data_IF_554258096007
#
_entry.id   IF_554258096007
#
_cell.length_a   1.000
_cell.length_b   1.000
_cell.length_c   1.000
_cell.angle_alpha   90.00
_cell.angle_beta   90.00
_cell.angle_gamma   90.00
#
_symmetry.space_group_name_H-M   'P 1'
#
loop_
_entity.id
_entity.type
_entity.pdbx_description
1 polymer ?
#
# COMPACT_ATOMS: atom_id res chain seq x y z
N UNK A 1 -1.67 -17.15 -5.38
CA UNK A 1 -1.35 -16.08 -4.41
C UNK A 1 -2.07 -16.19 -3.37
N UNK A 2 -2.41 -16.25 -2.08
CA UNK A 2 -3.52 -16.41 -1.24
C UNK A 2 -4.02 -14.94 -0.57
N UNK A 3 -5.16 -14.83 -0.07
CA UNK A 3 -5.88 -13.50 0.60
C UNK A 3 -4.91 -13.39 1.85
N UNK A 4 -5.03 -14.06 2.85
CA UNK A 4 -3.94 -14.69 4.31
C UNK A 4 -3.69 -15.96 4.25
N UNK A 5 -2.73 -16.42 4.82
CA UNK A 5 -0.99 -15.11 5.34
C UNK A 5 -0.74 -15.14 4.27
N UNK A 6 0.23 -13.92 3.65
CA UNK A 6 1.35 -13.59 3.11
C UNK A 6 2.28 -14.79 2.54
N UNK A 7 2.72 -14.77 1.18
CA UNK A 7 3.51 -15.94 1.09
C UNK A 7 4.98 -15.31 0.49
N UNK A 8 5.84 -16.03 1.16
CA UNK A 8 7.23 -15.11 0.69
C UNK A 8 7.28 -15.70 -1.19
N UNK A 9 7.91 -14.84 -1.66
CA UNK A 9 8.23 -14.71 -3.37
C UNK A 9 9.36 -14.02 -3.40
N UNK A 10 9.92 -13.91 -4.64
CA UNK A 10 10.83 -13.42 -5.21
C UNK A 10 10.50 -12.51 -6.34
N UNK A 11 11.12 -10.93 -6.30
CA UNK A 11 10.34 -10.11 -7.35
C UNK A 11 11.42 -9.41 -7.90
N UNK A 12 11.31 -9.28 -9.36
CA UNK A 12 12.88 -8.35 -9.99
C UNK A 12 12.00 -7.13 -10.66
N UNK A 13 12.44 -6.37 -10.27
CA UNK A 13 11.94 -4.63 -11.24
C UNK A 13 13.06 -4.49 -12.29
N UNK A 14 12.65 -4.08 -13.53
CA UNK A 14 13.36 -3.50 -14.89
C UNK A 14 12.36 -2.42 -14.70
N UNK A 15 13.79 -1.30 -14.85
CA UNK A 15 13.25 0.34 -15.77
C UNK A 15 14.63 0.71 -16.26
N UNK A 16 14.61 0.72 -17.57
CA UNK A 16 15.71 1.27 -17.87
C UNK A 16 15.93 2.67 -18.11
N UNK A 17 16.60 3.22 -18.10
CA UNK A 17 16.85 5.04 -18.34
C UNK A 17 16.49 4.95 -20.11
N UNK A 18 16.43 4.27 -20.82
CA UNK A 18 16.11 4.07 -22.63
C UNK A 18 14.80 3.71 -22.55
N UNK A 19 13.56 3.66 -20.92
CA UNK A 19 12.31 3.61 -21.54
C UNK A 19 11.86 2.39 -21.94
N UNK A 20 12.67 1.38 -22.45
CA UNK A 20 12.60 0.19 -23.22
C UNK A 20 12.99 -0.77 -22.33
N UNK A 21 12.17 -1.70 -22.01
CA UNK A 21 12.54 -2.81 -21.06
C UNK A 21 12.58 -4.32 -21.95
N UNK A 22 13.20 -5.22 -21.44
CA UNK A 22 12.71 -6.83 -22.04
C UNK A 22 12.88 -7.81 -20.85
N UNK A 23 12.44 -8.65 -21.13
CA UNK A 23 12.29 -9.75 -19.92
C UNK A 23 13.61 -10.41 -19.78
N UNK A 24 14.60 -10.31 -20.65
CA UNK A 24 15.41 -10.87 -20.50
C UNK A 24 16.67 -9.68 -19.89
N UNK A 25 16.14 -8.26 -19.76
CA UNK A 25 17.49 -7.44 -18.72
C UNK A 25 17.36 -7.68 -17.80
N UNK A 26 18.57 -7.18 -17.05
CA UNK A 26 18.97 -7.82 -15.80
C UNK A 26 18.12 -6.96 -14.78
N UNK A 27 17.20 -7.87 -13.78
CA UNK A 27 16.86 -6.64 -12.61
C UNK A 27 17.79 -5.49 -11.82
N UNK A 28 17.15 -3.88 -12.15
CA UNK A 28 17.80 -3.21 -12.36
C UNK A 28 17.58 -1.93 -11.55
N UNK A 29 16.31 -2.11 -10.92
CA UNK A 29 15.50 -1.07 -9.82
C UNK A 29 15.53 -2.37 -8.36
N UNK A 30 14.74 -3.36 -8.38
CA UNK A 30 15.05 -4.10 -7.54
C UNK A 30 15.28 -5.36 -7.62
N UNK A 31 15.77 -6.21 -6.92
CA UNK A 31 15.93 -7.37 -6.93
C UNK A 31 16.41 -7.94 -5.79
N UNK A 32 14.92 -8.95 -5.31
CA UNK A 32 15.47 -9.35 -3.91
C UNK A 32 13.90 -9.37 -3.43
N UNK A 33 13.72 -10.27 -2.36
CA UNK A 33 12.88 -11.13 -1.73
C UNK A 33 11.74 -10.33 -1.22
N UNK A 34 10.31 -10.67 -1.16
CA UNK A 34 9.02 -10.30 -0.74
C UNK A 34 8.19 -11.32 0.07
N UNK A 35 7.09 -10.39 0.52
CA UNK A 35 6.13 -11.43 0.78
C UNK A 35 4.89 -11.13 0.18
N UNK A 36 3.92 -11.75 -0.41
CA UNK A 36 2.72 -10.76 -0.88
C UNK A 36 1.78 -11.57 -0.65
N UNK A 37 0.48 -10.91 -1.15
CA UNK A 37 -1.05 -11.66 -0.94
C UNK A 37 -1.81 -10.91 -1.81
N UNK A 38 -2.95 -11.14 -1.88
CA UNK A 38 -4.15 -10.46 -2.75
C UNK A 38 -4.64 -9.50 -1.71
N UNK A 39 -5.14 -8.33 -2.19
CA UNK A 39 -6.00 -7.75 -1.07
C UNK A 39 -7.24 -7.13 -2.01
N UNK A 40 -7.70 -6.08 -1.01
CA UNK A 40 -9.14 -5.89 -1.23
C UNK A 40 -10.26 -6.84 -0.64
N UNK A 41 -11.49 -6.20 -0.87
CA UNK A 41 -12.50 -6.74 -0.70
C UNK A 41 -13.37 -7.22 -1.69
N UNK A 42 -14.31 -7.01 -2.25
CA UNK A 42 -14.67 -7.01 -3.35
C UNK A 42 -14.16 -7.16 -4.54
N UNK A 43 -13.04 -6.47 -4.84
CA UNK A 43 -12.31 -6.60 -5.67
C UNK A 43 -10.98 -7.66 -6.14
N UNK A 44 -11.09 -8.42 -4.94
CA UNK A 44 -10.53 -10.03 -5.35
C UNK A 44 -11.12 -10.81 -5.53
N UNK A 45 -12.52 -10.89 -6.13
CA UNK A 45 -13.37 -11.29 -7.32
C UNK A 45 -13.06 -11.04 -8.70
N UNK A 46 -12.45 -9.80 -9.33
CA UNK A 46 -11.84 -9.44 -9.95
C UNK A 46 -10.97 -10.62 -10.44
N UNK A 47 -11.34 -10.92 -12.08
CA UNK A 47 -10.07 -11.90 -12.95
C UNK A 47 -8.63 -11.14 -12.96
N UNK A 48 -8.60 -9.75 -12.92
CA UNK A 48 -7.70 -9.29 -12.47
C UNK A 48 -7.32 -8.55 -11.18
N UNK A 49 -6.88 -9.53 -10.47
CA UNK A 49 -6.71 -9.18 -8.53
C UNK A 49 -5.76 -8.34 -8.47
N UNK A 50 -5.95 -7.35 -7.32
CA UNK A 50 -4.97 -6.80 -6.63
C UNK A 50 -4.17 -7.50 -5.83
N UNK A 51 -2.80 -6.74 -5.46
CA UNK A 51 -2.34 -7.23 -4.53
C UNK A 51 -1.49 -6.17 -3.27
N UNK A 52 -1.11 -6.75 -2.68
CA UNK A 52 0.09 -6.08 -1.53
C UNK A 52 0.77 -7.29 -1.14
N UNK A 53 2.20 -6.16 -1.16
CA UNK A 53 3.46 -6.78 -0.79
C UNK A 53 4.69 -5.96 0.37
N UNK A 54 5.58 -6.80 0.85
CA UNK A 54 6.50 -6.20 1.66
C UNK A 54 7.67 -6.49 1.17
N UNK A 55 8.88 -5.64 1.13
CA UNK A 55 9.90 -5.71 0.80
C UNK A 55 10.51 -6.23 2.04
N UNK A 56 11.60 -7.69 1.60
CA UNK A 56 11.80 -8.66 3.00
C UNK A 56 13.70 -8.32 2.72
N UNK A 57 14.45 -8.75 3.59
CA UNK A 57 15.56 -9.01 3.75
C UNK A 57 15.64 -10.93 3.06
N UNK A 58 16.86 -11.57 3.91
CA UNK A 58 17.33 -12.71 3.58
C UNK A 58 16.60 -13.91 4.54
N UNK A 59 16.57 -12.63 6.09
CA UNK A 59 15.88 -12.95 7.02
C UNK A 59 14.49 -12.61 7.32
N UNK A 60 13.81 -12.42 5.89
CA UNK A 60 12.14 -12.52 6.25
C UNK A 60 11.92 -11.07 7.39
N UNK A 61 13.01 -10.06 7.82
CA UNK A 61 12.89 -8.58 8.21
C UNK A 61 12.53 -7.74 6.82
N UNK A 62 11.56 -6.58 7.34
CA UNK A 62 11.34 -5.53 6.89
C UNK A 62 12.76 -5.12 6.51
N UNK A 63 12.65 -4.62 4.94
CA UNK A 63 13.49 -4.40 4.15
C UNK A 63 12.74 -2.81 3.78
N UNK A 64 13.51 -1.52 3.57
CA UNK A 64 13.06 -0.63 3.43
C UNK A 64 13.76 -0.18 2.14
N UNK A 65 13.08 -0.18 0.80
CA UNK A 65 13.93 0.10 -0.52
C UNK A 65 13.19 1.11 -1.49
N UNK A 66 14.21 1.87 -1.75
CA UNK A 66 13.22 2.73 -3.07
C UNK A 66 12.66 1.71 -4.12
N UNK A 67 11.49 2.23 -4.65
CA UNK A 67 11.06 1.15 -5.69
C UNK A 67 10.65 2.76 -7.27
N UNK A 68 10.98 2.37 -8.03
CA UNK A 68 10.98 3.39 -9.45
C UNK A 68 10.77 4.94 -8.99
N UNK A 69 11.83 5.15 -8.28
CA UNK A 69 12.07 6.76 -7.61
C UNK A 69 10.87 6.93 -6.45
N UNK A 70 10.42 6.04 -5.93
CA UNK A 70 9.62 6.36 -4.91
C UNK A 70 10.53 6.17 -3.44
N UNK A 71 10.32 6.90 -2.68
CA UNK A 71 10.88 7.14 -1.57
C UNK A 71 11.10 5.74 -0.73
N UNK A 72 12.01 5.74 -0.23
CA UNK A 72 12.18 3.87 0.87
C UNK A 72 11.21 3.55 1.95
N UNK A 73 10.48 2.41 2.02
CA UNK A 73 9.45 1.74 2.29
C UNK A 73 9.72 0.49 1.85
N UNK A 74 8.51 -0.42 3.05
CA UNK A 74 8.85 -1.55 2.82
C UNK A 74 7.44 -2.37 2.47
N UNK A 75 6.25 -1.04 2.31
CA UNK A 75 4.75 -1.44 2.03
C UNK A 75 4.62 -1.26 1.11
N UNK A 76 3.87 -1.84 -0.46
CA UNK A 76 3.63 -1.81 -1.67
C UNK A 76 2.36 -2.89 -1.84
N UNK A 77 1.67 -1.70 -2.98
CA UNK A 77 0.63 -1.87 -3.22
C UNK A 77 0.74 -2.13 -4.94
N UNK A 78 0.07 -3.23 -5.15
CA UNK A 78 0.17 -3.38 -7.00
C UNK A 78 -1.77 -3.36 -7.17
N UNK A 79 -2.04 -2.33 -7.75
CA UNK A 79 -3.27 -1.91 -7.43
C UNK A 79 -3.90 -2.28 -9.41
N UNK A 80 -4.56 -2.98 -9.04
CA UNK A 80 -4.95 -3.13 -10.84
C UNK A 80 -6.41 -2.75 -10.84
N UNK A 81 -6.85 -1.65 -12.17
CA UNK A 81 -7.36 -1.08 -12.27
C UNK A 81 -8.75 -1.76 -13.29
N UNK A 82 -8.91 -2.99 -13.02
CA UNK A 82 -10.22 -3.99 -13.50
C UNK A 82 -11.37 -2.75 -13.92
N UNK A 83 -12.30 -2.16 -13.29
CA UNK A 83 -13.43 -1.54 -13.33
C UNK A 83 -13.46 -0.22 -14.21
N UNK A 84 -11.65 0.45 -14.15
CA UNK A 84 -11.19 1.75 -14.71
C UNK A 84 -11.06 1.37 -16.20
N UNK A 85 -11.52 1.24 -17.49
CA UNK A 85 -10.90 0.64 -18.58
C UNK A 85 -9.92 2.04 -19.14
N UNK A 86 -10.22 3.41 -18.67
CA UNK A 86 -8.92 4.31 -18.81
C UNK A 86 -7.64 3.80 -17.89
N UNK A 87 -7.74 3.33 -17.12
CA UNK A 87 -6.83 3.01 -16.04
C UNK A 87 -5.78 4.28 -15.62
N UNK A 88 -6.83 5.19 -15.52
CA UNK A 88 -5.46 6.50 -15.28
C UNK A 88 -6.65 7.25 -14.06
N UNK A 89 -7.63 7.31 -13.98
CA UNK A 89 -8.56 7.93 -12.81
C UNK A 89 -8.22 8.03 -11.30
N UNK A 90 -7.24 6.82 -10.69
CA UNK A 90 -6.75 6.83 -9.25
C UNK A 90 -5.85 7.77 -9.96
N UNK A 91 -4.36 7.67 -10.53
CA UNK A 91 -3.53 7.90 -10.76
C UNK A 91 -3.55 9.32 -10.60
N UNK A 92 -4.87 10.02 -11.70
CA UNK A 92 -4.67 11.48 -12.13
C UNK A 92 -5.16 11.89 -11.11
N UNK A 93 -6.05 11.51 -9.83
CA UNK A 93 -6.60 12.08 -9.01
C UNK A 93 -5.53 12.00 -7.66
N UNK A 94 -4.40 11.01 -7.32
CA UNK A 94 -3.23 10.89 -6.70
C UNK A 94 -2.40 12.29 -7.07
N UNK A 95 -2.06 11.97 -8.49
CA UNK A 95 -0.94 12.96 -8.73
C UNK A 95 -1.73 14.52 -8.29
N UNK A 96 -3.03 14.41 -8.98
CA UNK A 96 -3.20 16.53 -8.88
C UNK A 96 -3.50 16.39 -7.07
N UNK A 97 -3.87 15.69 -6.08
CA UNK A 97 -3.55 15.73 -4.72
C UNK A 97 -2.21 16.41 -4.78
N UNK A 98 -1.18 15.65 -4.92
CA UNK A 98 0.09 15.64 -4.85
C UNK A 98 1.01 17.19 -5.45
N UNK A 99 0.18 17.24 -6.62
CA UNK A 99 0.19 19.00 -7.43
C UNK A 99 0.17 19.91 -6.96
N UNK A 100 -1.26 19.83 -5.63
CA UNK A 100 -1.29 20.69 -5.01
C UNK A 100 -1.04 21.01 -3.22
N UNK A 101 0.06 20.06 -2.93
CA UNK A 101 0.80 19.91 -2.38
C UNK A 101 0.28 19.07 -0.78
N UNK A 102 -0.99 18.13 -0.93
CA UNK A 102 -1.55 17.21 -0.68
C UNK A 102 -0.73 15.78 -0.62
N UNK A 103 -0.57 15.47 0.19
CA UNK A 103 0.14 14.23 -0.05
C UNK A 103 -1.23 13.08 -0.65
N UNK A 104 -1.10 12.37 -1.48
CA UNK A 104 -1.54 11.40 -1.74
C UNK A 104 -0.67 9.62 -2.44
N UNK A 105 -0.59 8.93 -2.46
CA UNK A 105 0.33 7.72 -2.68
C UNK A 105 0.52 7.99 -3.78
N UNK A 106 1.93 8.16 -4.21
CA UNK A 106 2.86 8.12 -5.40
C UNK A 106 2.49 6.81 -6.20
N UNK A 107 2.48 6.63 -7.66
CA UNK A 107 2.08 5.80 -8.29
C UNK A 107 2.79 5.45 -9.91
N UNK A 108 3.35 4.32 -9.97
CA UNK A 108 4.20 3.88 -11.31
C UNK A 108 2.94 2.92 -12.37
N UNK A 109 3.29 3.04 -13.26
CA UNK A 109 2.39 1.65 -14.00
C UNK A 109 3.80 1.21 -14.24
N UNK A 110 3.10 -0.17 -13.95
CA UNK A 110 4.01 -1.55 -14.33
C UNK A 110 3.69 -2.59 -15.38
N UNK A 111 3.90 -3.28 -16.15
CA UNK A 111 3.83 -4.86 -16.36
C UNK A 111 4.38 -5.92 -15.99
N UNK A 112 2.90 -6.11 -15.05
CA UNK A 112 3.16 -7.61 -14.13
C UNK A 112 3.21 -9.12 -14.58
N UNK A 113 4.15 -9.70 -14.47
CA UNK A 113 4.61 -11.15 -14.82
C UNK A 113 4.69 -12.07 -13.17
N UNK A 114 3.54 -13.01 -13.44
CA UNK A 114 4.08 -14.26 -12.23
C UNK A 114 3.81 -15.01 -12.67
N UNK A 115 4.81 -16.07 -12.25
CA UNK A 115 5.70 -16.87 -12.64
C UNK A 115 5.81 -17.13 -14.20
N UNK A 116 5.79 -15.75 -15.08
CA UNK A 116 6.32 -16.00 -16.15
C UNK A 116 5.02 -15.95 -17.20
N UNK A 117 4.08 -15.51 -16.58
CA UNK A 117 2.25 -15.53 -17.11
C UNK A 117 2.12 -13.88 -16.55
N UNK A 118 2.14 -13.28 -17.89
CA UNK A 118 2.00 -12.07 -17.82
C UNK A 118 0.64 -11.42 -17.75
N UNK A 119 0.00 -10.46 -16.87
CA UNK A 119 -0.61 -10.00 -16.05
C UNK A 119 -1.65 -9.03 -16.68
N UNK A 120 -0.69 -8.30 -17.50
CA UNK A 120 -1.44 -7.02 -17.80
C UNK A 120 -0.65 -5.91 -17.00
N UNK A 121 -1.06 -4.70 -17.37
CA UNK A 121 -0.79 -3.56 -16.97
C UNK A 121 -1.57 -3.41 -15.58
N UNK A 122 -0.46 -3.22 -14.53
CA UNK A 122 -0.98 -2.72 -12.85
C UNK A 122 -0.20 -0.79 -12.37
N UNK A 123 -0.45 -0.67 -11.37
CA UNK A 123 -0.12 0.63 -10.82
C UNK A 123 0.50 0.15 -9.38
N UNK A 124 2.00 0.37 -9.24
CA UNK A 124 2.43 0.13 -8.27
C UNK A 124 2.01 1.78 -7.56
N UNK A 125 1.80 1.17 -6.28
CA UNK A 125 1.62 2.16 -5.48
C UNK A 125 2.22 1.93 -3.97
N UNK A 126 2.43 3.56 -3.48
CA UNK A 126 2.70 3.61 -1.99
C UNK A 126 0.98 2.94 -1.11
N UNK A 127 1.70 2.07 -0.16
CA UNK A 127 0.62 1.65 0.75
C UNK A 127 0.38 3.38 1.79
N UNK A 128 -0.68 3.78 2.03
CA UNK A 128 -1.02 4.55 2.63
C UNK A 128 -0.26 4.21 4.50
N UNK A 129 0.30 5.37 5.08
CA UNK A 129 1.18 4.97 5.94
C UNK A 129 1.69 5.90 6.76
N UNK A 130 1.97 6.14 8.34
CA UNK A 130 2.58 7.11 9.00
C UNK A 130 4.02 6.42 8.36
N UNK A 131 4.65 7.44 8.14
CA UNK A 131 6.09 7.56 7.44
C UNK A 131 6.48 9.30 7.08
N UNK A 132 7.70 9.69 7.17
CA UNK A 132 8.26 10.75 7.01
C UNK A 132 8.05 11.03 5.45
N UNK A 133 8.20 10.52 4.50
CA UNK A 133 7.97 10.80 3.21
C UNK A 133 6.84 9.94 3.05
N UNK A 134 5.71 9.91 3.57
CA UNK A 134 4.32 9.29 3.31
C UNK A 134 3.15 10.37 3.71
N UNK A 135 3.10 9.71 4.97
CA UNK A 135 1.75 10.59 5.96
C UNK A 135 2.81 11.21 7.15
N UNK A 136 3.50 12.50 6.91
CA UNK A 136 4.39 12.81 8.05
C UNK A 136 3.34 13.77 9.23
N UNK A 137 3.29 12.25 9.83
CA UNK A 137 2.51 12.60 10.76
C UNK A 137 3.12 12.16 12.79
N UNK A 138 2.65 12.65 13.98
CA UNK A 138 3.37 12.63 15.28
C UNK A 138 2.63 11.39 15.13
N UNK A 139 3.75 9.84 16.52
CA UNK A 139 2.96 8.65 16.14
C UNK A 139 2.05 8.99 17.62
N UNK A 140 0.97 7.97 17.56
CA UNK A 140 -0.08 8.45 18.90
C UNK A 140 0.49 6.96 19.65
N UNK A 141 0.67 6.79 20.89
CA UNK A 141 0.86 5.33 21.22
C UNK A 141 -0.46 5.35 21.73
N UNK A 142 -0.96 3.77 22.61
CA UNK A 142 -2.71 3.75 23.18
C UNK A 142 -2.46 4.08 24.44
N UNK A 143 -1.61 4.85 24.83
CA UNK A 143 -1.34 5.42 26.40
C UNK A 143 -1.40 6.59 26.53
N UNK A 144 -1.27 7.40 25.33
CA UNK A 144 -1.10 8.84 24.90
C UNK A 144 -2.83 9.56 25.24
N UNK A 145 -3.01 9.54 26.34
CA UNK A 145 -5.07 9.80 26.24
C UNK A 145 -5.60 11.41 26.26
N UNK A 146 -4.18 12.22 26.99
CA UNK A 146 -4.11 13.33 27.33
C UNK A 146 -3.41 14.23 26.26
N UNK A 147 -3.10 15.70 26.34
CA UNK A 147 -2.03 16.64 26.15
C UNK A 147 -1.79 16.78 25.08
N UNK A 148 -0.57 16.83 24.37
CA UNK A 148 -0.26 18.02 23.15
C UNK A 148 -0.18 16.63 21.98
N UNK A 149 0.12 15.60 22.18
CA UNK A 149 0.13 13.80 21.72
C UNK A 149 -1.26 13.64 20.93
N UNK A 150 -2.41 14.12 21.70
CA UNK A 150 -4.32 13.88 21.26
C UNK A 150 -4.18 15.38 20.20
N UNK A 151 -3.01 16.40 20.12
CA UNK A 151 -4.07 17.31 18.96
C UNK A 151 -3.39 17.83 18.24
N UNK A 152 -3.23 16.54 17.44
CA UNK A 152 -2.63 16.64 15.85
C UNK A 152 -2.48 15.42 15.18
N UNK A 153 -2.58 15.18 13.97
CA UNK A 153 -2.39 14.35 12.66
C UNK A 153 -2.83 13.39 12.80
N UNK A 154 -4.23 12.87 12.06
CA UNK A 154 -5.14 11.64 12.32
C UNK A 154 -5.08 11.23 10.92
N UNK A 155 -4.67 10.05 10.59
CA UNK A 155 -5.58 9.44 9.43
C UNK A 155 -6.74 8.64 9.54
N UNK A 156 -8.01 9.00 9.11
CA UNK A 156 -9.57 8.74 8.83
C UNK A 156 -9.45 8.35 8.08
N UNK A 157 -9.84 6.97 8.01
CA UNK A 157 -10.33 5.77 7.68
C UNK A 157 -11.96 5.37 7.44
N UNK A 158 -12.49 5.95 5.90
CA UNK A 158 -14.03 5.38 5.60
C UNK A 158 -13.52 3.72 5.37
N UNK A 159 -14.52 2.71 6.06
CA UNK A 159 -14.48 1.77 5.51
C UNK A 159 -15.43 1.17 6.04
N UNK A 160 -16.07 -0.43 5.91
CA UNK A 160 -17.32 -1.43 6.17
C UNK A 160 -16.48 -1.66 7.67
N UNK A 161 -17.94 -1.92 8.35
CA UNK A 161 -17.85 -2.23 9.48
C UNK A 161 -17.47 -3.99 9.40
N UNK A 162 -16.25 -4.48 9.61
CA UNK A 162 -16.35 -6.06 10.22
C UNK A 162 -16.22 -6.23 11.25
N UNK A 163 -17.37 -7.18 11.74
CA UNK A 163 -17.79 -7.67 12.89
C UNK A 163 -16.42 -8.35 13.43
N UNK A 164 -15.54 -7.49 14.47
CA UNK A 164 -14.00 -8.50 14.80
C UNK A 164 -13.54 -7.03 15.18
N UNK A 165 -13.48 -6.15 14.64
CA UNK A 165 -12.55 -4.90 14.64
C UNK A 165 -13.36 -4.19 15.87
N UNK A 166 -13.14 -4.08 17.05
CA UNK A 166 -12.75 -3.40 18.53
C UNK A 166 -12.19 -1.89 17.93
N UNK A 167 -12.84 -1.69 16.33
CA UNK A 167 -12.46 -0.08 16.17
C UNK A 167 -13.08 0.85 16.81
N UNK A 168 -13.01 2.08 17.74
CA UNK A 168 -14.16 3.02 18.26
C UNK A 168 -14.55 3.52 16.65
N UNK A 169 -15.52 3.64 16.46
CA UNK A 169 -16.18 4.12 15.02
C UNK A 169 -17.42 5.31 15.92
N UNK A 170 -17.47 6.55 15.21
CA UNK A 170 -18.95 7.59 15.52
C UNK A 170 -19.84 7.80 14.59
N UNK A 171 -20.85 7.87 14.94
CA UNK A 171 -21.96 8.17 14.00
C UNK A 171 -21.86 10.11 13.79
N UNK A 172 -21.68 10.31 12.66
CA UNK A 172 -21.63 12.12 12.61
C UNK A 172 -23.57 12.32 12.41
N UNK A 173 -23.29 13.52 13.17
CA UNK A 173 -25.10 14.46 13.19
C UNK A 173 -24.70 15.04 12.08
N UNK A 174 -24.22 15.25 11.31
CA UNK A 174 -24.19 16.24 10.52
C UNK A 174 -24.47 15.58 8.62
N UNK A 175 -23.83 14.38 9.10
CA UNK A 175 -24.49 13.70 7.09
C UNK A 175 -24.92 12.20 7.52
N UNK A 176 -25.08 12.05 9.16
CA UNK A 176 -25.52 10.30 9.50
C UNK A 176 -24.83 9.30 8.91
N UNK A 177 -23.08 9.70 8.31
CA UNK A 177 -22.13 8.63 8.33
C UNK A 177 -21.82 8.01 9.51
N UNK A 178 -21.46 6.83 9.48
CA UNK A 178 -20.38 5.96 10.83
C UNK A 178 -18.91 6.10 9.74
N UNK A 179 -17.93 6.88 10.89
CA UNK A 179 -16.70 6.88 10.35
C UNK A 179 -15.86 6.34 11.55
N UNK A 180 -15.71 5.07 10.76
CA UNK A 180 -13.98 4.36 12.10
C UNK A 180 -12.61 5.20 11.78
N UNK A 181 -12.45 5.63 13.06
CA UNK A 181 -11.16 5.89 13.45
C UNK A 181 -10.12 4.91 13.49
N UNK A 182 -9.97 4.50 12.25
CA UNK A 182 -8.39 3.39 12.22
C UNK A 182 -7.38 4.20 12.88
N UNK A 183 -7.69 3.90 13.67
CA UNK A 183 -5.66 4.61 14.66
C UNK A 183 -4.64 3.63 13.75
N UNK A 184 -4.28 4.30 12.19
CA UNK A 184 -3.04 3.30 11.55
C UNK A 184 -2.19 4.17 12.24
N UNK A 185 -2.15 4.43 13.33
CA UNK A 185 -0.74 4.56 13.84
C UNK A 185 -0.45 3.87 15.35
N UNK A 186 -0.76 2.92 15.46
CA UNK A 186 -0.60 1.38 16.06
C UNK A 186 0.60 1.02 14.68
N UNK A 187 1.60 0.98 15.17
CA UNK A 187 2.34 -0.55 14.81
C UNK A 187 1.99 -1.65 14.44
N UNK A 188 1.86 -2.26 13.71
CA UNK A 188 1.56 -3.32 13.43
C UNK A 188 2.22 -4.15 14.64
N UNK A 189 1.14 -4.93 15.93
CA UNK A 189 1.90 -5.54 16.45
C UNK A 189 3.08 -6.83 16.03
N UNK A 190 3.90 -6.69 16.30
CA UNK A 190 5.16 -7.32 15.81
C UNK A 190 4.39 -8.85 16.34
N UNK A 191 4.10 -9.73 15.42
CA UNK A 191 3.07 -10.93 15.50
C UNK A 191 4.58 -12.18 16.20
N UNK A 192 4.19 -12.81 17.21
CA UNK A 192 4.91 -13.34 18.31
C UNK A 192 5.61 -14.59 16.90
N UNK A 193 7.02 -14.23 16.84
CA UNK A 193 7.33 -15.74 16.30
C UNK A 193 6.91 -17.34 16.56
N UNK A 194 5.90 -17.93 16.01
CA UNK A 194 5.78 -19.06 16.25
C UNK A 194 7.32 -20.08 15.84
#
# INVERSE_FOLDING_TARGET
>A
IPDEPRIPAYMGIIDNESGVNQLTDDFNDYDGHITIERRGNSSQWNDKRPYRFETVDQDGENNNVELLGMPEENDWVLYAPWQDKTMIRNVLAYQLSNDMGRYASRTRYVELYLNGDYKGIYVLMEKIKRDNDRVNISKLNPDEIEGDDITGGYILKFDWFFTGDNIGGFQSDIDGNTYNLSLIHISEPTRPSI
#
